data_IF_398619664894
#
_entry.id   IF_398619664894
#
_cell.length_a   1.000
_cell.length_b   1.000
_cell.length_c   1.000
_cell.angle_alpha   90.00
_cell.angle_beta   90.00
_cell.angle_gamma   90.00
#
_symmetry.space_group_name_H-M   'P 1'
#
loop_
_entity.id
_entity.type
_entity.pdbx_description
1 polymer ?
#
# COMPACT_ATOMS: atom_id res chain seq x y z
N UNK A 1 5.41 -28.15 -15.99
CA UNK A 1 5.24 -29.39 -15.45
C UNK A 1 4.96 -30.47 -16.47
N UNK A 2 4.65 -30.10 -17.78
CA UNK A 2 4.04 -31.26 -18.73
C UNK A 2 5.38 -30.51 -19.89
N UNK A 3 5.16 -31.75 -20.54
CA UNK A 3 5.97 -31.93 -22.24
C UNK A 3 4.97 -30.50 -22.82
N UNK A 4 6.23 -29.81 -23.40
CA UNK A 4 5.60 -29.07 -24.62
C UNK A 4 5.67 -29.89 -25.79
N UNK A 5 4.94 -29.89 -26.52
CA UNK A 5 4.17 -30.40 -28.14
C UNK A 5 4.28 -29.06 -29.26
N UNK A 6 5.46 -28.81 -29.75
CA UNK A 6 5.98 -27.98 -30.67
C UNK A 6 5.91 -28.51 -32.21
N UNK A 7 5.30 -27.46 -33.27
CA UNK A 7 5.67 -28.26 -34.51
C UNK A 7 5.77 -27.29 -35.53
N UNK A 8 6.88 -27.72 -36.70
CA UNK A 8 7.72 -27.23 -37.93
C UNK A 8 7.25 -27.47 -39.12
N UNK A 9 7.47 -26.45 -40.09
CA UNK A 9 7.65 -26.90 -40.97
C UNK A 9 8.37 -26.03 -41.85
N UNK A 10 8.83 -26.39 -42.81
CA UNK A 10 9.64 -25.41 -43.61
C UNK A 10 11.29 -26.60 -44.52
N UNK A 11 11.52 -25.99 -45.53
CA UNK A 11 13.01 -26.26 -46.08
C UNK A 11 13.99 -26.08 -45.51
N UNK A 12 15.14 -26.54 -45.12
CA UNK A 12 16.75 -26.40 -45.04
C UNK A 12 17.06 -26.21 -46.42
N UNK A 13 18.05 -25.15 -47.17
CA UNK A 13 18.93 -25.45 -48.18
C UNK A 13 20.39 -25.30 -47.71
N UNK A 14 20.62 -25.58 -48.02
CA UNK A 14 22.22 -25.79 -47.46
C UNK A 14 23.60 -26.78 -48.50
N UNK A 15 24.40 -25.81 -49.10
CA UNK A 15 26.06 -26.06 -50.24
C UNK A 15 26.99 -26.18 -48.86
N UNK A 16 27.53 -27.47 -48.22
CA UNK A 16 28.41 -27.43 -47.76
C UNK A 16 29.90 -27.31 -48.59
N UNK A 17 31.10 -27.01 -47.82
CA UNK A 17 32.48 -26.69 -48.53
C UNK A 17 32.82 -28.48 -49.02
N UNK A 18 33.28 -28.61 -49.66
CA UNK A 18 34.10 -29.35 -50.15
C UNK A 18 35.43 -29.84 -49.11
N UNK A 19 35.97 -29.05 -48.31
CA UNK A 19 36.96 -29.42 -47.68
C UNK A 19 36.30 -29.84 -46.13
N UNK A 20 35.22 -29.52 -45.62
CA UNK A 20 34.18 -29.81 -44.79
C UNK A 20 34.07 -31.31 -44.61
N UNK A 21 34.30 -31.86 -46.25
CA UNK A 21 33.61 -33.20 -46.58
C UNK A 21 34.77 -34.03 -46.80
N UNK A 22 35.98 -33.60 -46.23
CA UNK A 22 37.75 -34.73 -46.83
C UNK A 22 37.73 -34.18 -48.35
N UNK A 23 37.16 -33.26 -48.94
CA UNK A 23 37.35 -33.57 -50.55
C UNK A 23 38.38 -32.68 -50.93
N UNK A 24 38.64 -32.58 -52.14
CA UNK A 24 39.57 -31.50 -52.71
C UNK A 24 39.07 -30.15 -52.50
N UNK A 25 40.16 -28.94 -52.26
CA UNK A 25 39.50 -27.69 -52.38
C UNK A 25 38.52 -27.13 -53.86
N UNK A 26 38.66 -27.63 -54.88
CA UNK A 26 37.95 -27.21 -55.87
C UNK A 26 36.47 -28.80 -56.17
N UNK A 27 36.35 -29.53 -55.02
CA UNK A 27 35.17 -30.21 -55.36
C UNK A 27 33.79 -29.81 -55.47
N UNK A 28 32.94 -29.94 -56.82
CA UNK A 28 31.70 -29.59 -56.50
C UNK A 28 31.10 -30.15 -55.95
N UNK A 29 30.68 -29.29 -54.43
CA UNK A 29 29.03 -30.29 -53.74
C UNK A 29 28.05 -29.73 -54.00
N UNK A 30 27.35 -30.25 -54.59
CA UNK A 30 25.99 -29.91 -55.06
C UNK A 30 25.13 -29.56 -53.72
N UNK A 31 24.71 -28.20 -54.02
CA UNK A 31 23.45 -27.32 -52.70
C UNK A 31 22.28 -29.04 -52.91
N UNK A 32 22.29 -28.70 -51.46
CA UNK A 32 20.79 -29.98 -50.79
C UNK A 32 19.64 -29.12 -50.40
N UNK A 33 18.64 -29.73 -50.35
CA UNK A 33 17.56 -29.21 -49.92
C UNK A 33 16.53 -30.25 -49.55
N UNK A 34 16.39 -30.23 -47.78
CA UNK A 34 15.85 -30.86 -46.87
C UNK A 34 14.68 -30.23 -46.56
N UNK A 35 13.14 -31.07 -46.98
CA UNK A 35 12.17 -30.14 -46.10
C UNK A 35 11.96 -30.96 -45.26
N UNK A 36 11.27 -30.43 -44.08
CA UNK A 36 10.77 -31.33 -42.76
C UNK A 36 9.35 -30.47 -42.16
N UNK A 37 9.05 -31.68 -41.70
CA UNK A 37 7.29 -30.98 -41.45
C UNK A 37 7.17 -32.09 -39.94
N UNK A 38 7.54 -31.57 -38.93
CA UNK A 38 7.57 -32.44 -37.74
C UNK A 38 7.14 -31.64 -36.09
N UNK A 39 6.76 -32.80 -35.62
CA UNK A 39 6.79 -31.94 -34.19
C UNK A 39 7.31 -32.76 -33.40
N UNK A 40 7.70 -32.34 -32.17
CA UNK A 40 8.47 -32.18 -31.24
C UNK A 40 8.04 -32.28 -30.04
N UNK A 41 8.64 -32.74 -28.76
CA UNK A 41 8.58 -32.69 -28.01
C UNK A 41 10.10 -32.24 -26.69
N UNK A 42 10.31 -31.43 -25.82
CA UNK A 42 11.46 -31.85 -24.86
C UNK A 42 10.56 -31.71 -23.75
N UNK A 43 11.03 -32.09 -22.82
CA UNK A 43 11.00 -32.62 -21.17
C UNK A 43 11.84 -32.30 -20.51
N UNK A 44 12.30 -31.67 -19.83
CA UNK A 44 12.97 -32.00 -17.94
C UNK A 44 11.93 -32.92 -17.25
N UNK A 45 12.65 -33.98 -16.83
CA UNK A 45 12.27 -34.87 -15.75
C UNK A 45 13.05 -34.49 -14.54
N UNK A 46 11.94 -33.73 -13.43
CA UNK A 46 11.90 -33.20 -12.63
C UNK A 46 12.69 -34.72 -11.43
N UNK A 47 13.40 -34.65 -11.34
CA UNK A 47 13.99 -36.14 -10.80
C UNK A 47 14.21 -35.67 -9.20
N UNK A 48 15.25 -34.06 -9.12
CA UNK A 48 15.59 -33.33 -8.14
C UNK A 48 14.85 -32.37 -7.61
N UNK A 49 13.59 -31.90 -7.87
CA UNK A 49 12.61 -31.08 -7.48
C UNK A 49 13.26 -29.34 -7.97
N UNK A 50 14.23 -29.64 -9.01
CA UNK A 50 14.52 -28.07 -9.71
C UNK A 50 13.00 -27.45 -10.63
N UNK A 51 12.21 -28.14 -10.98
CA UNK A 51 11.11 -27.33 -11.33
C UNK A 51 9.87 -27.81 -10.51
N UNK A 52 9.53 -28.32 -9.08
CA UNK A 52 8.36 -27.96 -8.82
C UNK A 52 9.30 -27.25 -7.25
N UNK A 53 10.30 -26.89 -7.36
CA UNK A 53 11.01 -25.74 -6.79
C UNK A 53 10.74 -24.37 -7.63
N UNK A 54 10.92 -24.88 -8.73
CA UNK A 54 10.09 -22.98 -9.42
C UNK A 54 9.04 -22.67 -9.22
N UNK A 55 8.49 -23.96 -9.40
CA UNK A 55 6.69 -24.06 -9.48
C UNK A 55 6.14 -23.41 -7.65
N UNK A 56 6.77 -23.65 -6.85
CA UNK A 56 6.36 -22.96 -5.45
C UNK A 56 7.31 -22.37 -5.45
N UNK A 57 7.87 -21.56 -5.67
CA UNK A 57 8.55 -20.14 -5.37
C UNK A 57 7.73 -19.37 -6.51
N UNK A 58 7.36 -19.85 -7.54
CA UNK A 58 6.20 -19.00 -8.35
C UNK A 58 4.76 -18.68 -7.95
N UNK A 59 4.30 -19.80 -6.92
CA UNK A 59 3.07 -20.35 -6.79
C UNK A 59 3.23 -18.98 -4.95
N UNK A 60 4.70 -19.16 -3.97
CA UNK A 60 4.48 -17.82 -3.09
C UNK A 60 4.63 -16.28 -3.63
N UNK A 61 5.77 -16.29 -4.85
CA UNK A 61 5.31 -15.06 -5.56
C UNK A 61 3.98 -14.77 -5.70
N UNK A 62 2.73 -15.42 -6.56
CA UNK A 62 1.53 -15.11 -6.69
C UNK A 62 1.09 -14.57 -5.17
N UNK A 63 1.04 -15.73 -4.33
CA UNK A 63 0.52 -15.38 -3.21
C UNK A 63 0.78 -14.43 -2.10
N UNK A 64 2.23 -13.72 -2.44
CA UNK A 64 2.58 -12.41 -2.08
C UNK A 64 2.26 -10.86 -2.74
N UNK A 65 1.87 -11.40 -3.84
CA UNK A 65 1.65 -10.53 -4.88
C UNK A 65 -0.44 -10.23 -4.64
N UNK A 66 -1.07 -11.18 -4.30
CA UNK A 66 -2.02 -11.28 -3.39
C UNK A 66 -2.14 -10.75 -1.99
N UNK A 67 -0.91 -10.76 -1.35
CA UNK A 67 -1.25 -10.28 0.18
C UNK A 67 -0.59 -8.64 0.26
N UNK A 68 0.05 -8.26 -0.61
CA UNK A 68 0.55 -6.84 -1.36
C UNK A 68 -0.85 -5.98 -1.69
N UNK A 69 -1.44 -7.05 -2.31
CA UNK A 69 -2.69 -6.10 -3.10
C UNK A 69 -3.96 -5.97 -1.73
N UNK A 70 -3.88 -6.82 -1.41
CA UNK A 70 -4.85 -6.50 0.18
C UNK A 70 -4.30 -5.34 1.32
N UNK A 71 -3.27 -5.33 1.03
CA UNK A 71 -2.47 -4.80 2.32
C UNK A 71 -2.58 -3.16 1.54
N UNK A 72 -2.36 -3.13 -0.12
CA UNK A 72 -2.33 -1.25 -0.42
C UNK A 72 -4.34 -1.24 -0.54
N UNK A 73 -5.09 -1.97 -0.59
CA UNK A 73 -6.21 -1.74 -0.31
C UNK A 73 -6.75 -1.69 1.08
N UNK A 74 -6.52 -2.14 2.22
CA UNK A 74 -6.46 -1.48 3.20
C UNK A 74 -6.16 -0.42 3.38
N UNK A 75 -4.21 -0.22 3.14
CA UNK A 75 -4.28 1.33 3.13
C UNK A 75 -5.06 2.67 2.67
N UNK A 76 -5.28 2.35 1.02
CA UNK A 76 -6.23 3.28 0.40
C UNK A 76 -7.60 3.30 1.61
N UNK A 77 -8.06 2.44 1.72
CA UNK A 77 -9.16 2.62 3.11
C UNK A 77 -8.90 3.52 4.08
N UNK A 78 -7.99 3.32 4.78
CA UNK A 78 -7.46 4.27 6.04
C UNK A 78 -6.91 5.56 5.39
N UNK A 79 -6.85 5.85 4.28
CA UNK A 79 -6.02 6.86 4.05
C UNK A 79 -7.40 7.89 3.40
N UNK A 80 -8.71 7.20 3.06
CA UNK A 80 -9.95 7.60 2.62
C UNK A 80 -10.22 8.02 3.98
N UNK A 81 -10.59 6.99 4.93
CA UNK A 81 -11.16 7.41 6.25
C UNK A 81 -10.20 8.86 7.05
N UNK A 82 -8.72 9.10 6.80
CA UNK A 82 -8.14 10.01 6.99
C UNK A 82 -8.69 11.13 6.74
N UNK A 83 -8.44 11.40 5.29
CA UNK A 83 -8.94 12.42 4.58
C UNK A 83 -10.18 13.01 5.01
N UNK A 84 -11.22 11.73 5.02
CA UNK A 84 -12.47 12.30 5.33
C UNK A 84 -12.53 12.90 6.28
N UNK A 85 -12.10 12.37 7.72
CA UNK A 85 -12.25 12.95 9.12
C UNK A 85 -11.30 14.44 9.25
N UNK A 86 -10.21 14.83 8.32
CA UNK A 86 -9.62 16.07 8.41
C UNK A 86 -10.45 16.79 7.39
N UNK A 87 -10.99 16.50 6.69
CA UNK A 87 -12.18 17.51 6.01
C UNK A 87 -13.38 17.38 7.35
N UNK A 88 -13.70 17.06 7.85
CA UNK A 88 -14.57 17.17 8.64
C UNK A 88 -14.44 18.15 10.12
N UNK A 89 -13.16 17.55 10.04
CA UNK A 89 -12.06 18.69 11.04
C UNK A 89 -12.30 19.78 10.46
N UNK A 90 -11.94 19.96 9.21
CA UNK A 90 -11.89 21.68 8.71
C UNK A 90 -13.57 21.95 8.48
N UNK A 91 -14.16 21.48 8.93
CA UNK A 91 -15.25 22.07 8.45
C UNK A 91 -15.99 22.13 9.96
N UNK A 92 -15.38 21.40 10.53
CA UNK A 92 -15.94 22.22 12.49
C UNK A 92 -14.89 23.29 12.51
N UNK A 93 -13.96 23.63 12.20
CA UNK A 93 -12.59 25.01 12.51
C UNK A 93 -13.40 26.00 11.67
N UNK A 94 -14.05 25.74 10.42
CA UNK A 94 -14.77 26.74 9.67
C UNK A 94 -15.49 27.13 9.98
N UNK A 95 -16.89 26.32 10.67
CA UNK A 95 -17.81 27.23 11.85
C UNK A 95 -17.31 27.86 13.00
N UNK A 96 -16.39 27.29 13.55
CA UNK A 96 -15.67 28.16 14.55
C UNK A 96 -15.21 29.43 14.64
N UNK A 97 -14.58 29.54 13.36
CA UNK A 97 -13.80 30.48 12.52
C UNK A 97 -15.89 31.91 11.73
N UNK A 98 -16.03 31.25 11.16
CA UNK A 98 -17.44 31.76 10.75
C UNK A 98 -18.36 32.41 11.86
N UNK A 99 -18.41 32.11 13.19
CA UNK A 99 -18.96 32.47 14.36
C UNK A 99 -17.88 33.48 15.09
N UNK A 100 -16.69 33.11 14.90
CA UNK A 100 -15.91 34.70 15.46
C UNK A 100 -15.95 35.85 14.35
N UNK A 101 -15.70 35.32 13.03
CA UNK A 101 -16.00 36.44 12.27
C UNK A 101 -17.01 37.82 12.28
N UNK A 102 -18.37 36.74 12.84
CA UNK A 102 -19.68 37.82 13.13
C UNK A 102 -19.46 38.09 14.08
N UNK A 103 -19.10 37.31 14.86
CA UNK A 103 -18.89 38.37 16.60
C UNK A 103 -17.93 39.74 16.05
N UNK A 104 -16.88 39.69 15.76
CA UNK A 104 -15.74 40.59 15.87
C UNK A 104 -16.51 41.37 14.85
N UNK A 105 -17.54 41.47 13.46
CA UNK A 105 -18.04 42.35 13.12
C UNK A 105 -18.95 42.96 13.58
N UNK A 106 -19.74 42.76 15.02
CA UNK A 106 -20.58 43.12 15.63
C UNK A 106 -19.86 44.02 16.40
N UNK A 107 -18.83 43.66 16.73
CA UNK A 107 -18.16 44.48 18.05
C UNK A 107 -17.20 45.34 17.29
N UNK A 108 -16.83 45.05 15.87
CA UNK A 108 -16.65 46.89 15.35
C UNK A 108 -17.63 47.08 14.78
N UNK A 109 -18.97 47.35 14.96
CA UNK A 109 -19.82 47.70 14.29
C UNK A 109 -20.68 49.36 15.90
N UNK A 110 -19.83 48.23 16.97
CA UNK A 110 -20.39 48.86 18.22
C UNK A 110 -19.37 50.12 18.55
N UNK A 111 -18.43 49.00 18.64
CA UNK A 111 -16.74 50.11 18.95
C UNK A 111 -16.82 51.15 17.54
N UNK A 112 -16.93 51.53 16.32
CA UNK A 112 -17.01 52.54 15.46
C UNK A 112 -18.50 53.41 15.91
N UNK A 113 -19.13 53.10 16.25
CA UNK A 113 -20.31 54.13 17.00
C UNK A 113 -20.01 54.70 18.10
N UNK A 114 -19.64 54.08 18.87
CA UNK A 114 -19.10 54.73 20.57
C UNK A 114 -18.23 56.07 20.22
N UNK A 115 -17.27 55.34 19.42
CA UNK A 115 -15.79 56.40 18.27
C UNK A 115 -16.05 57.53 17.75
N UNK A 116 -17.23 57.34 17.12
CA UNK A 116 -18.65 58.37 16.58
C UNK A 116 -18.59 59.10 17.44
N UNK A 117 -19.36 58.92 18.33
CA UNK A 117 -20.07 59.83 19.36
C UNK A 117 -18.93 60.35 20.28
N UNK A 118 -17.62 59.81 20.40
CA UNK A 118 -16.45 60.45 21.17
C UNK A 118 -16.24 59.63 22.29
N UNK A 119 -16.96 58.64 22.91
CA UNK A 119 -16.73 57.63 24.21
C UNK A 119 -15.40 56.97 24.12
N UNK A 120 -15.54 56.71 23.60
CA UNK A 120 -13.85 55.56 23.38
C UNK A 120 -12.64 56.52 22.42
N UNK A 121 -11.55 55.28 22.40
CA UNK A 121 -10.55 56.08 21.32
C UNK A 121 -10.29 55.60 20.08
N UNK A 122 -9.52 55.84 19.51
CA UNK A 122 -9.16 55.38 18.01
C UNK A 122 -8.41 54.05 18.01
N UNK A 123 -7.84 53.98 19.31
CA UNK A 123 -6.89 52.79 19.38
C UNK A 123 -8.03 51.94 19.56
N UNK A 124 -8.76 52.05 20.33
CA UNK A 124 -9.58 50.95 20.81
C UNK A 124 -10.92 50.39 19.40
N UNK A 125 -10.90 51.01 18.62
CA UNK A 125 -11.27 50.95 17.25
C UNK A 125 -10.25 50.58 16.25
N UNK A 126 -9.37 50.94 16.11
CA UNK A 126 -8.17 49.71 15.60
C UNK A 126 -7.62 48.67 15.86
N UNK A 127 -7.97 48.33 17.05
CA UNK A 127 -7.55 46.88 17.75
C UNK A 127 -9.08 46.25 17.05
N UNK A 128 -10.21 46.41 17.04
CA UNK A 128 -11.40 45.95 16.99
C UNK A 128 -11.37 45.39 15.33
N UNK A 129 -11.23 46.54 14.61
CA UNK A 129 -11.06 46.04 12.92
C UNK A 129 -9.66 45.17 12.57
N UNK A 130 -8.24 45.30 13.71
CA UNK A 130 -7.22 44.29 12.69
C UNK A 130 -7.83 43.06 13.72
N UNK A 131 -8.70 42.54 14.88
CA UNK A 131 -9.14 41.55 15.30
C UNK A 131 -10.14 41.01 14.54
N UNK A 132 -11.16 41.52 13.47
CA UNK A 132 -12.12 41.38 12.83
C UNK A 132 -10.89 40.96 11.48
N UNK A 133 -10.15 41.60 11.00
CA UNK A 133 -9.25 41.31 9.97
C UNK A 133 -8.82 39.86 10.33
N UNK A 134 -7.97 39.37 10.83
CA UNK A 134 -7.49 38.51 11.61
C UNK A 134 -7.90 37.15 11.45
N UNK A 135 -9.11 37.29 12.11
CA UNK A 135 -9.74 36.16 11.77
C UNK A 135 -10.65 35.93 10.59
N UNK A 136 -10.51 36.46 9.75
CA UNK A 136 -10.91 36.55 8.07
C UNK A 136 -9.89 35.85 7.74
N UNK A 137 -8.81 36.18 7.64
CA UNK A 137 -7.44 35.87 7.68
C UNK A 137 -7.42 34.05 7.47
N UNK A 138 -7.63 34.15 9.09
CA UNK A 138 -7.89 32.72 9.53
C UNK A 138 -8.82 32.04 8.63
N UNK A 139 -9.96 32.28 8.86
CA UNK A 139 -11.03 31.77 8.38
C UNK A 139 -10.56 31.03 6.47
N UNK A 140 -10.17 31.92 5.95
CA UNK A 140 -9.66 31.84 4.91
C UNK A 140 -8.57 30.97 4.78
N UNK A 141 -7.70 30.54 5.45
CA UNK A 141 -6.88 29.50 6.03
C UNK A 141 -7.67 28.14 6.20
N UNK A 142 -8.25 27.84 6.82
CA UNK A 142 -9.49 26.45 7.00
C UNK A 142 -10.08 26.09 5.62
N UNK A 143 -10.71 27.42 5.19
CA UNK A 143 -10.97 27.12 3.85
C UNK A 143 -10.21 26.74 3.00
N UNK A 144 -8.50 26.72 2.75
CA UNK A 144 -7.92 26.51 1.92
C UNK A 144 -7.78 25.17 2.18
N UNK A 145 -7.53 25.00 3.59
CA UNK A 145 -7.46 23.70 3.86
C UNK A 145 -8.51 22.30 3.88
N UNK A 146 -9.36 22.98 3.89
CA UNK A 146 -10.74 22.08 3.75
C UNK A 146 -10.77 21.95 2.43
N UNK A 147 -10.54 22.54 1.63
CA UNK A 147 -10.46 22.19 -0.45
C UNK A 147 -8.97 21.37 -0.74
N UNK A 148 -7.82 21.76 -0.28
CA UNK A 148 -6.77 20.21 0.04
C UNK A 148 -7.58 19.36 0.43
N UNK A 149 -8.07 19.19 1.49
CA UNK A 149 -8.51 17.86 1.95
C UNK A 149 -9.65 17.33 0.62
N UNK A 150 -10.26 18.11 -0.23
CA UNK A 150 -11.54 17.68 -0.37
C UNK A 150 -11.06 17.47 -1.84
N UNK A 151 -9.99 17.74 -2.45
CA UNK A 151 -8.96 17.49 -3.55
C UNK A 151 -8.75 15.48 -3.40
N UNK A 152 -7.47 16.27 -2.41
CA UNK A 152 -6.81 14.57 -2.12
C UNK A 152 -8.21 13.61 -1.81
N UNK A 153 -9.51 13.63 -1.16
CA UNK A 153 -10.40 12.72 -1.44
C UNK A 153 -10.44 12.42 -2.72
N UNK A 154 -11.13 13.08 -3.44
CA UNK A 154 -11.53 13.43 -4.99
C UNK A 154 -10.47 12.33 -5.83
N UNK A 155 -8.95 12.72 -5.39
CA UNK A 155 -8.01 11.40 -6.54
C UNK A 155 -8.13 9.96 -5.77
N UNK A 156 -8.32 10.06 -4.26
CA UNK A 156 -8.35 8.80 -3.85
C UNK A 156 -9.42 7.61 -4.51
N UNK A 157 -10.79 8.53 -4.90
CA UNK A 157 -11.64 7.97 -5.48
C UNK A 157 -11.27 7.67 -6.93
N UNK A 158 -10.51 7.91 -7.45
CA UNK A 158 -10.15 8.11 -9.41
C UNK A 158 -10.91 9.26 -9.69
N UNK A 159 -11.36 10.54 -9.03
CA UNK A 159 -12.19 11.53 -9.77
C UNK A 159 -11.26 12.65 -9.76
N UNK A 160 -11.47 13.55 -10.65
CA UNK A 160 -11.02 15.07 -10.88
C UNK A 160 -11.18 15.73 -9.94
N UNK A 161 -10.64 16.63 -8.89
CA UNK A 161 -10.78 17.81 -8.35
C UNK A 161 -12.30 18.32 -8.43
N UNK A 162 -12.03 18.47 -10.31
CA UNK A 162 -13.83 19.71 -10.13
C UNK A 162 -15.10 18.53 -10.31
N UNK A 163 -15.29 17.60 -10.69
CA UNK A 163 -16.27 16.38 -10.52
C UNK A 163 -16.27 15.78 -9.17
N UNK A 164 -16.13 16.14 -8.14
CA UNK A 164 -16.08 15.83 -6.80
C UNK A 164 -16.27 17.17 -5.91
N UNK A 165 -17.45 17.04 -5.03
CA UNK A 165 -17.40 17.60 -4.21
C UNK A 165 -18.56 17.28 -3.19
N UNK A 166 -18.49 17.59 -1.76
CA UNK A 166 -19.02 17.29 -0.50
C UNK A 166 -19.31 18.32 0.54
N UNK A 167 -21.05 18.49 0.84
CA UNK A 167 -21.19 19.32 1.72
C UNK A 167 -20.60 19.56 2.94
N UNK A 168 -20.05 20.55 3.63
CA UNK A 168 -19.95 20.95 4.91
C UNK A 168 -20.98 20.11 5.85
N UNK A 169 -20.08 19.41 6.93
CA UNK A 169 -20.75 18.58 7.99
C UNK A 169 -19.63 18.46 9.51
N UNK A 170 -19.91 19.64 9.95
CA UNK A 170 -19.05 19.38 10.92
C UNK A 170 -18.82 18.08 11.56
N UNK A 171 -17.24 17.87 11.76
CA UNK A 171 -16.91 16.81 12.48
C UNK A 171 -17.62 16.97 13.71
N UNK A 172 -18.56 15.57 14.46
CA UNK A 172 -18.85 14.77 15.58
C UNK A 172 -17.87 13.58 16.43
N UNK A 173 -17.60 13.58 17.49
CA UNK A 173 -16.98 13.27 18.43
C UNK A 173 -17.40 11.87 17.92
N UNK A 174 -15.96 11.09 17.55
CA UNK A 174 -16.18 9.31 17.42
C UNK A 174 -15.98 8.78 18.81
N UNK A 175 -16.65 8.27 19.06
CA UNK A 175 -16.49 6.82 20.46
C UNK A 175 -16.55 5.51 20.15
N UNK A 176 -15.16 5.44 19.38
CA UNK A 176 -14.82 3.67 19.91
C UNK A 176 -13.99 3.44 21.31
N UNK A 177 -14.85 2.11 21.28
CA UNK A 177 -13.94 1.72 22.62
C UNK A 177 -13.54 0.25 22.37
N UNK A 178 -11.89 0.38 22.41
CA UNK A 178 -11.58 -0.43 22.08
C UNK A 178 -11.27 -1.80 23.24
N UNK A 179 -11.58 -2.96 22.65
CA UNK A 179 -11.60 -4.33 23.15
C UNK A 179 -9.92 -4.38 23.93
N UNK A 180 -9.87 -4.21 25.73
CA UNK A 180 -8.75 -4.44 25.98
C UNK A 180 -7.91 -6.02 25.95
N UNK A 181 -6.91 -5.67 25.72
CA UNK A 181 -5.99 -7.59 25.20
C UNK A 181 -6.33 -8.05 23.95
N UNK A 182 -5.40 -7.06 22.87
CA UNK A 182 -5.35 -7.50 21.51
C UNK A 182 -4.29 -8.45 21.10
N UNK A 183 -4.71 -9.89 21.02
CA UNK A 183 -4.24 -10.68 20.77
C UNK A 183 -2.74 -10.70 19.56
N UNK A 184 -1.88 -11.59 20.06
CA UNK A 184 -0.29 -11.84 18.87
C UNK A 184 -1.31 -12.19 17.50
N UNK A 185 -2.45 -13.09 18.02
CA UNK A 185 -2.97 -13.36 16.57
C UNK A 185 -3.58 -12.34 15.65
N UNK A 186 -3.63 -11.11 16.11
CA UNK A 186 -4.22 -10.07 15.14
C UNK A 186 -3.41 -9.38 14.29
N UNK A 187 -1.85 -9.74 14.48
CA UNK A 187 -0.79 -9.37 13.57
C UNK A 187 -0.76 -10.70 12.56
N UNK A 188 -1.42 -11.52 12.42
CA UNK A 188 -1.42 -12.82 11.78
C UNK A 188 -2.30 -12.26 10.64
N UNK A 189 -3.37 -11.60 10.91
CA UNK A 189 -4.29 -10.74 10.09
C UNK A 189 -3.58 -9.82 9.03
N UNK A 190 -2.74 -9.41 9.33
CA UNK A 190 -1.95 -7.71 8.31
C UNK A 190 -1.40 -8.66 7.03
N UNK A 191 -1.80 -8.00 5.81
CA UNK A 191 -1.84 -8.43 4.67
C UNK A 191 -0.06 -8.15 4.29
N UNK A 192 1.03 -7.19 5.04
CA UNK A 192 1.98 -6.60 4.70
C UNK A 192 3.02 -8.29 5.62
N UNK A 193 2.37 -8.45 6.81
CA UNK A 193 3.24 -9.47 7.37
C UNK A 193 3.06 -11.13 6.32
N UNK A 194 2.03 -10.92 6.01
CA UNK A 194 1.78 -12.17 5.11
C UNK A 194 2.40 -12.14 3.74
N UNK A 195 2.93 -11.06 3.09
CA UNK A 195 3.43 -10.66 1.94
C UNK A 195 4.89 -11.07 2.27
N UNK A 196 5.51 -10.44 3.20
CA UNK A 196 6.72 -10.84 3.82
C UNK A 196 7.20 -12.04 4.16
N UNK A 197 6.41 -12.83 4.30
CA UNK A 197 6.41 -14.31 4.97
C UNK A 197 6.25 -15.47 3.70
N UNK A 198 5.28 -14.84 2.57
CA UNK A 198 5.42 -15.64 1.49
C UNK A 198 6.91 -15.44 0.58
N UNK A 199 7.18 -14.07 0.38
CA UNK A 199 8.80 -13.82 -0.32
C UNK A 199 9.77 -14.85 0.41
N UNK A 200 9.72 -14.75 1.42
CA UNK A 200 10.38 -15.58 2.90
C UNK A 200 10.38 -16.78 2.18
N UNK A 201 9.24 -17.87 1.71
CA UNK A 201 8.81 -18.94 1.23
C UNK A 201 9.52 -18.62 -0.03
N UNK A 202 9.33 -18.10 -0.73
CA UNK A 202 9.58 -18.21 -2.31
C UNK A 202 11.14 -17.97 -1.99
N UNK A 203 11.75 -17.42 -1.33
CA UNK A 203 13.50 -17.22 -1.94
C UNK A 203 13.69 -18.49 -0.65
N UNK A 204 12.94 -19.10 -0.33
CA UNK A 204 13.83 -20.40 0.52
C UNK A 204 13.35 -21.78 -1.07
N UNK A 205 12.21 -21.80 -1.36
CA UNK A 205 12.13 -22.34 -2.47
C UNK A 205 13.38 -22.43 -3.65
N UNK A 206 13.68 -20.98 -4.01
CA UNK A 206 14.83 -20.63 -4.62
C UNK A 206 15.83 -21.49 -4.49
N UNK A 207 15.86 -21.55 -3.05
CA UNK A 207 17.58 -21.90 -2.74
C UNK A 207 17.39 -23.78 -2.99
N UNK A 208 16.21 -24.48 -2.93
CA UNK A 208 16.08 -25.63 -3.76
C UNK A 208 16.37 -25.77 -4.84
N UNK A 209 15.87 -24.74 -5.80
CA UNK A 209 16.49 -24.56 -7.50
C UNK A 209 17.59 -24.31 -7.65
N UNK A 210 18.76 -23.91 -6.97
CA UNK A 210 19.86 -23.65 -6.73
C UNK A 210 20.91 -24.69 -5.92
N UNK A 211 20.07 -25.92 -5.19
CA UNK A 211 20.76 -26.63 -4.52
C UNK A 211 20.66 -28.07 -5.52
N UNK A 212 19.59 -27.58 -6.48
CA UNK A 212 19.13 -28.85 -7.63
C UNK A 212 20.31 -28.74 -8.65
N UNK A 213 20.75 -27.39 -8.97
CA UNK A 213 21.68 -27.62 -10.05
C UNK A 213 23.38 -28.14 -9.92
N UNK A 214 23.68 -28.41 -8.91
CA UNK A 214 24.67 -29.19 -8.51
C UNK A 214 23.99 -30.64 -9.05
N UNK A 215 23.13 -30.97 -9.15
CA UNK A 215 22.49 -32.54 -9.43
C UNK A 215 22.80 -33.02 -10.98
N UNK A 216 22.53 -33.91 -11.43
CA UNK A 216 22.21 -34.24 -12.69
C UNK A 216 21.08 -33.67 -13.51
N UNK A 217 21.46 -33.22 -14.54
CA UNK A 217 19.80 -32.57 -15.30
C UNK A 217 19.25 -33.88 -16.42
N UNK A 218 18.19 -34.43 -16.32
CA UNK A 218 17.62 -35.54 -17.63
C UNK A 218 16.56 -34.76 -18.19
N UNK A 219 17.40 -34.55 -19.00
CA UNK A 219 15.80 -33.75 -20.40
C UNK A 219 15.52 -35.06 -21.60
N UNK A 220 14.26 -35.31 -21.53
CA UNK A 220 13.61 -36.45 -22.96
C UNK A 220 13.57 -35.08 -23.57
N UNK A 221 13.78 -35.76 -24.94
CA UNK A 221 13.37 -35.28 -26.14
C UNK A 221 12.99 -36.21 -27.38
N UNK A 222 11.66 -35.45 -27.92
CA UNK A 222 11.52 -36.92 -29.15
C UNK A 222 11.21 -35.85 -30.06
N UNK A 223 11.08 -36.44 -31.66
CA UNK A 223 10.75 -35.57 -32.74
C UNK A 223 9.66 -37.04 -33.81
N UNK A 224 8.63 -36.68 -34.30
CA UNK A 224 8.19 -37.26 -35.52
C UNK A 224 7.10 -36.37 -36.16
N UNK A 225 7.82 -36.78 -37.29
CA UNK A 225 6.57 -36.09 -39.03
C UNK A 225 7.58 -37.04 -40.31
N UNK A 226 8.10 -35.53 -40.59
CA UNK A 226 8.17 -35.59 -42.23
C UNK A 226 9.62 -35.38 -42.91
N UNK A 227 10.41 -36.00 -43.36
CA UNK A 227 11.38 -35.83 -43.99
C UNK A 227 11.51 -36.20 -45.21
N UNK A 228 12.27 -34.89 -46.30
CA UNK A 228 12.34 -35.59 -47.73
C UNK A 228 13.33 -34.49 -48.51
N UNK A 229 13.68 -34.69 -49.35
CA UNK A 229 14.73 -34.02 -50.52
C UNK A 229 13.81 -33.21 -51.01
N UNK A 230 12.72 -33.59 -51.47
CA UNK A 230 11.91 -32.67 -52.44
C UNK A 230 10.57 -32.20 -51.53
N UNK A 231 9.90 -31.28 -51.91
CA UNK A 231 8.26 -30.89 -51.47
C UNK A 231 7.30 -32.00 -52.06
N UNK A 232 7.21 -32.58 -53.04
CA UNK A 232 6.09 -33.22 -53.69
C UNK A 232 6.16 -35.00 -53.23
N UNK A 233 7.55 -34.59 -52.38
CA UNK A 233 7.79 -36.44 -51.92
C UNK A 233 7.49 -36.03 -49.97
N UNK A 234 7.15 -35.05 -49.39
CA UNK A 234 7.21 -34.92 -48.22
C UNK A 234 6.49 -35.89 -47.11
N UNK A 235 5.11 -36.03 -47.94
CA UNK A 235 4.10 -36.61 -47.11
C UNK A 235 3.96 -38.22 -47.53
N UNK A 236 4.79 -38.50 -48.49
CA UNK A 236 4.47 -39.84 -48.88
C UNK A 236 4.80 -41.06 -47.45
N UNK A 237 5.02 -41.89 -47.50
CA UNK A 237 4.69 -43.06 -46.46
C UNK A 237 6.37 -43.15 -46.18
N UNK A 238 7.02 -43.15 -47.34
CA UNK A 238 8.81 -43.57 -47.60
C UNK A 238 9.48 -42.37 -46.85
N UNK A 239 8.44 -41.39 -46.75
CA UNK A 239 9.51 -39.95 -46.22
C UNK A 239 9.06 -39.86 -44.26
N UNK A 240 8.18 -40.72 -43.60
CA UNK A 240 8.22 -40.80 -42.63
C UNK A 240 9.68 -40.53 -41.57
N UNK A 241 9.70 -39.82 -40.60
CA UNK A 241 10.80 -40.16 -39.66
C UNK A 241 10.42 -40.06 -38.18
N UNK A 242 10.73 -40.93 -37.50
CA UNK A 242 11.02 -40.51 -35.82
C UNK A 242 12.32 -40.62 -34.99
N UNK A 243 12.58 -39.68 -34.61
CA UNK A 243 13.92 -39.66 -33.62
C UNK A 243 13.66 -40.01 -31.86
N UNK A 244 13.58 -40.84 -31.61
CA UNK A 244 13.71 -40.81 -29.80
C UNK A 244 15.65 -41.81 -29.97
N UNK A 245 16.25 -40.58 -28.63
CA UNK A 245 17.34 -41.46 -27.90
C UNK A 245 18.43 -40.65 -28.00
N UNK A 246 20.00 -40.53 -27.45
CA UNK A 246 20.96 -39.73 -27.43
C UNK A 246 21.53 -38.55 -28.18
N UNK A 247 21.12 -39.16 -29.38
CA UNK A 247 21.63 -37.71 -30.18
C UNK A 247 20.47 -36.55 -30.69
N UNK A 248 19.05 -37.14 -30.28
CA UNK A 248 18.26 -35.93 -29.83
C UNK A 248 17.59 -36.24 -28.43
N UNK A 249 17.99 -36.91 -27.67
CA UNK A 249 16.36 -37.95 -26.54
C UNK A 249 16.80 -38.15 -25.31
N UNK A 250 18.04 -38.33 -24.84
CA UNK A 250 18.16 -38.44 -23.07
C UNK A 250 19.60 -37.69 -23.05
N UNK A 251 19.32 -36.55 -22.99
CA UNK A 251 20.80 -35.23 -22.22
C UNK A 251 20.95 -35.66 -20.53
N UNK A 252 21.65 -36.53 -19.95
CA UNK A 252 22.00 -36.19 -19.04
C UNK A 252 23.35 -35.30 -18.86
N UNK A 253 23.02 -34.10 -18.01
CA UNK A 253 23.57 -33.34 -18.24
C UNK A 253 24.18 -33.08 -16.69
N UNK A 254 25.72 -33.12 -16.11
CA UNK A 254 25.92 -33.25 -14.94
C UNK A 254 27.48 -32.44 -14.87
N UNK A 255 27.80 -30.92 -14.75
CA UNK A 255 28.51 -30.46 -14.74
C UNK A 255 29.40 -30.60 -13.59
N UNK A 256 30.83 -30.75 -14.09
CA UNK A 256 31.61 -31.39 -13.57
C UNK A 256 32.30 -30.27 -12.80
N UNK A 257 32.89 -29.24 -13.75
CA UNK A 257 33.68 -28.13 -13.47
C UNK A 257 32.66 -26.48 -14.39
N UNK A 258 32.54 -25.77 -13.61
CA UNK A 258 32.11 -24.39 -13.73
C UNK A 258 32.24 -23.63 -13.26
N UNK A 259 33.56 -23.22 -12.54
CA UNK A 259 34.50 -21.75 -12.05
C UNK A 259 34.01 -21.67 -10.99
N UNK A 260 33.21 -22.68 -10.34
CA UNK A 260 32.33 -22.09 -9.30
C UNK A 260 31.04 -21.26 -9.17
N UNK A 261 30.57 -21.41 -10.25
CA UNK A 261 29.44 -20.45 -10.41
C UNK A 261 28.74 -21.12 -9.50
N UNK A 262 27.91 -22.01 -9.95
CA UNK A 262 26.81 -22.61 -8.99
C UNK A 262 26.92 -22.69 -7.27
N UNK A 263 28.39 -22.84 -6.53
CA UNK A 263 28.57 -22.31 -5.38
C UNK A 263 27.85 -20.70 -5.20
N UNK A 264 28.12 -19.86 -5.72
CA UNK A 264 28.30 -18.70 -6.17
C UNK A 264 26.69 -18.46 -6.25
N UNK A 265 26.24 -18.94 -6.92
CA UNK A 265 24.80 -18.90 -7.42
C UNK A 265 23.57 -19.58 -6.00
N UNK A 266 24.32 -20.10 -5.63
CA UNK A 266 23.87 -21.05 -3.99
C UNK A 266 23.78 -20.29 -2.83
N UNK A 267 25.22 -19.04 -2.99
CA UNK A 267 25.70 -18.63 -1.77
C UNK A 267 24.86 -17.26 -1.65
N UNK A 268 24.44 -17.06 -3.03
CA UNK A 268 23.38 -15.56 -3.52
C UNK A 268 22.19 -16.21 -3.07
N UNK A 269 21.25 -16.84 -3.25
CA UNK A 269 20.12 -17.54 -3.02
C UNK A 269 19.96 -17.91 -1.49
N UNK A 270 21.08 -18.09 -0.67
CA UNK A 270 20.81 -18.08 0.68
C UNK A 270 20.77 -16.47 1.24
N UNK A 271 21.67 -15.81 0.30
CA UNK A 271 21.75 -14.26 1.17
C UNK A 271 20.83 -13.76 1.11
N UNK A 272 19.90 -13.78 -0.30
CA UNK A 272 18.55 -13.58 -0.63
C UNK A 272 17.68 -14.11 0.53
N UNK A 273 17.73 -15.22 0.94
CA UNK A 273 16.70 -15.46 1.59
C UNK A 273 17.09 -15.12 3.01
N UNK A 274 18.37 -15.04 3.53
CA UNK A 274 18.96 -13.93 4.90
C UNK A 274 18.27 -12.97 5.15
N UNK A 275 18.35 -12.25 3.88
CA UNK A 275 17.60 -10.87 4.17
C UNK A 275 16.13 -10.64 3.74
N UNK A 276 15.51 -11.66 2.83
CA UNK A 276 13.67 -12.21 3.48
C UNK A 276 13.63 -12.17 4.76
N UNK A 277 14.08 -12.75 5.64
CA UNK A 277 14.29 -13.20 6.92
C UNK A 277 13.92 -12.24 7.52
N UNK A 278 14.65 -11.32 7.84
CA UNK A 278 15.29 -10.30 8.21
C UNK A 278 14.17 -8.83 7.85
N UNK A 279 13.70 -8.51 6.76
CA UNK A 279 12.77 -8.17 6.65
C UNK A 279 11.18 -8.86 6.65
N UNK A 280 11.22 -10.08 7.41
CA UNK A 280 10.36 -10.31 8.14
C UNK A 280 10.21 -9.82 9.50
N UNK A 281 10.91 -9.93 9.93
CA UNK A 281 11.19 -9.93 11.15
C UNK A 281 11.36 -8.07 11.63
N UNK A 282 11.51 -7.12 10.76
CA UNK A 282 11.34 -6.06 10.46
C UNK A 282 9.95 -5.71 10.65
N UNK A 283 9.19 -6.27 9.41
CA UNK A 283 8.49 -5.96 9.34
C UNK A 283 7.21 -6.34 10.49
N UNK A 284 7.06 -7.38 11.12
CA UNK A 284 6.99 -7.87 13.06
C UNK A 284 7.03 -6.73 13.74
N UNK A 285 7.93 -6.42 14.13
CA UNK A 285 8.67 -5.68 14.92
C UNK A 285 7.81 -3.87 14.72
N UNK A 286 7.90 -3.49 13.69
CA UNK A 286 7.32 -2.47 12.99
C UNK A 286 5.19 -2.12 13.30
N UNK A 287 5.09 -3.54 12.98
CA UNK A 287 3.48 -3.70 13.21
C UNK A 287 3.07 -4.05 14.45
N UNK A 288 3.73 -4.42 15.37
CA UNK A 288 4.00 -4.31 16.86
C UNK A 288 4.06 -3.14 17.58
N UNK A 289 4.80 -2.14 17.19
CA UNK A 289 5.53 -0.42 17.52
C UNK A 289 4.18 0.14 16.78
N UNK A 290 3.83 -0.16 15.94
CA UNK A 290 1.90 0.98 15.12
C UNK A 290 0.60 0.70 16.19
N UNK A 291 0.81 -0.72 16.41
CA UNK A 291 -0.13 -1.22 17.43
C UNK A 291 -0.10 -0.41 18.34
N UNK A 292 0.85 -0.61 19.31
CA UNK A 292 1.35 0.08 21.23
C UNK A 292 1.44 1.59 20.87
N UNK A 293 1.75 1.96 19.76
CA UNK A 293 1.32 3.55 19.80
C UNK A 293 0.40 4.08 19.70
N UNK A 294 -0.73 3.32 18.48
CA UNK A 294 -1.79 3.29 18.18
C UNK A 294 -3.01 3.37 19.17
N UNK A 295 -2.85 2.55 20.22
CA UNK A 295 -3.22 2.01 21.77
C UNK A 295 -3.07 3.09 22.27
N UNK A 296 -1.61 3.48 23.19
CA UNK A 296 -1.32 4.61 23.44
C UNK A 296 -1.95 6.18 23.46
N UNK A 297 -1.93 6.23 22.23
CA UNK A 297 -2.10 7.28 21.85
C UNK A 297 -3.58 7.52 22.16
N UNK A 298 -4.68 6.99 21.76
CA UNK A 298 -6.26 6.61 21.98
C UNK A 298 -6.21 6.76 23.66
N UNK A 299 -6.06 5.83 24.35
CA UNK A 299 -5.78 6.14 25.75
C UNK A 299 -5.10 7.71 26.28
N UNK A 300 -4.70 8.27 25.33
CA UNK A 300 -3.92 9.56 26.14
C UNK A 300 -5.13 10.24 25.43
N UNK A 301 -6.09 10.35 23.99
CA UNK A 301 -6.61 11.46 23.72
C UNK A 301 -8.35 11.20 24.39
N UNK A 302 -8.11 10.30 25.19
CA UNK A 302 -10.05 9.73 26.16
C UNK A 302 -9.18 10.70 27.01
N UNK A 303 -8.17 10.90 27.67
CA UNK A 303 -8.43 11.56 29.02
C UNK A 303 -7.97 12.72 28.55
N UNK A 304 -7.69 13.54 27.54
CA UNK A 304 -7.04 14.72 27.04
C UNK A 304 -8.28 15.30 26.31
N UNK A 305 -9.77 14.82 25.34
CA UNK A 305 -10.57 15.00 25.32
C UNK A 305 -11.73 15.62 26.00
N UNK A 306 -11.40 14.99 27.68
CA UNK A 306 -12.28 15.60 28.50
C UNK A 306 -11.80 17.55 29.04
N UNK A 307 -10.62 17.39 29.18
CA UNK A 307 -9.85 18.61 29.90
C UNK A 307 -10.40 20.19 28.57
N UNK A 308 -10.85 20.30 27.28
CA UNK A 308 -10.77 21.01 26.29
C UNK A 308 -12.01 21.38 26.69
N UNK A 309 -13.18 20.42 26.92
CA UNK A 309 -14.83 20.91 27.46
C UNK A 309 -14.61 21.70 28.22
N UNK A 310 -14.11 21.40 29.61
CA UNK A 310 -13.99 22.51 30.61
C UNK A 310 -13.43 24.09 30.45
N UNK A 311 -12.21 23.68 29.54
CA UNK A 311 -12.05 24.99 28.81
C UNK A 311 -12.81 26.12 27.92
N UNK A 312 -13.26 25.18 27.13
CA UNK A 312 -14.39 25.72 26.35
C UNK A 312 -15.43 25.98 27.28
N UNK A 313 -15.73 25.74 27.90
CA UNK A 313 -17.10 26.49 28.71
C UNK A 313 -16.72 27.34 30.01
N UNK A 314 -15.68 27.29 30.20
CA UNK A 314 -15.21 28.11 31.56
C UNK A 314 -14.74 29.77 30.43
N UNK A 315 -13.76 29.57 29.56
CA UNK A 315 -13.84 30.48 28.65
C UNK A 315 -14.87 31.21 27.93
N UNK A 316 -15.76 30.70 27.78
CA UNK A 316 -17.34 31.07 26.83
C UNK A 316 -17.74 31.91 27.94
N UNK A 317 -17.78 31.36 29.15
CA UNK A 317 -18.56 32.08 30.42
C UNK A 317 -17.39 33.45 30.78
N UNK A 318 -16.21 33.28 30.53
CA UNK A 318 -15.52 34.24 30.61
C UNK A 318 -15.54 35.39 29.53
N UNK A 319 -15.97 35.46 28.35
CA UNK A 319 -16.15 36.14 27.72
C UNK A 319 -17.28 36.53 27.53
N UNK A 320 -18.42 36.08 28.43
CA UNK A 320 -19.45 36.81 28.43
C UNK A 320 -19.45 37.82 29.27
N UNK A 321 -18.52 37.67 30.49
CA UNK A 321 -18.71 38.65 31.57
C UNK A 321 -17.52 39.72 31.21
N UNK A 322 -17.10 39.18 30.56
CA UNK A 322 -16.34 40.73 30.24
C UNK A 322 -17.05 41.60 29.10
N UNK A 323 -17.68 40.79 28.25
CA UNK A 323 -18.25 41.72 27.68
C UNK A 323 -19.28 42.51 28.30
N UNK A 324 -20.34 41.93 29.43
CA UNK A 324 -20.71 42.56 30.53
C UNK A 324 -20.53 43.69 30.90
N UNK A 325 -19.39 43.55 31.77
CA UNK A 325 -18.87 44.63 32.36
C UNK A 325 -18.08 45.47 31.44
N UNK A 326 -17.42 45.43 30.12
CA UNK A 326 -17.02 46.73 29.27
C UNK A 326 -18.72 47.23 28.66
N UNK A 327 -19.90 46.36 28.98
CA UNK A 327 -20.88 47.24 28.39
C UNK A 327 -20.83 48.18 29.85
N UNK A 328 -20.77 48.17 30.77
CA UNK A 328 -21.02 48.68 31.65
C UNK A 328 -19.66 49.65 32.27
N UNK A 329 -19.15 49.78 31.41
CA UNK A 329 -17.96 50.40 31.31
C UNK A 329 -16.64 50.32 32.67
N UNK A 330 -16.72 49.38 33.30
CA UNK A 330 -16.10 48.48 34.12
C UNK A 330 -14.96 47.94 33.92
N UNK A 331 -14.24 47.56 32.57
CA UNK A 331 -13.51 47.10 32.42
C UNK A 331 -13.13 47.85 30.12
N UNK A 332 -11.48 47.34 30.22
CA UNK A 332 -11.36 47.96 28.81
C UNK A 332 -11.79 47.04 27.53
N UNK A 333 -12.08 47.23 26.72
CA UNK A 333 -12.11 46.99 25.50
C UNK A 333 -11.46 45.53 24.80
N UNK A 334 -10.06 45.88 25.39
CA UNK A 334 -8.84 44.70 25.58
C UNK A 334 -9.55 43.24 26.34
N UNK A 335 -10.28 43.69 27.46
CA UNK A 335 -10.14 42.73 28.08
C UNK A 335 -11.23 41.47 27.49
N UNK A 336 -11.86 42.11 26.71
CA UNK A 336 -13.20 41.73 25.88
C UNK A 336 -11.97 40.99 24.72
N UNK A 337 -11.22 41.34 24.03
CA UNK A 337 -10.66 40.62 22.94
C UNK A 337 -9.89 39.12 23.20
N UNK A 338 -9.03 39.39 24.88
CA UNK A 338 -8.36 38.81 25.07
C UNK A 338 -9.34 37.69 25.78
N UNK A 339 -10.57 37.68 26.21
CA UNK A 339 -11.34 36.42 26.32
C UNK A 339 -11.79 36.01 24.96
N UNK A 340 -12.04 36.54 24.21
CA UNK A 340 -12.80 36.11 22.89
C UNK A 340 -11.42 35.58 22.03
N UNK A 341 -10.16 35.60 22.27
CA UNK A 341 -9.32 35.12 21.96
C UNK A 341 -9.38 33.92 22.14
N UNK A 342 -9.14 33.91 24.16
CA UNK A 342 -8.95 32.83 24.64
C UNK A 342 -10.10 31.42 24.43
N UNK A 343 -11.36 31.76 24.17
CA UNK A 343 -12.45 31.32 23.50
C UNK A 343 -12.00 30.95 21.90
N UNK A 344 -11.83 31.36 21.19
CA UNK A 344 -11.71 30.82 19.86
C UNK A 344 -10.72 30.24 19.66
N UNK A 345 -9.39 30.01 20.85
CA UNK A 345 -8.24 29.47 20.41
C UNK A 345 -8.49 27.83 21.42
N UNK A 346 -9.20 27.99 22.73
CA UNK A 346 -10.02 26.42 23.13
C UNK A 346 -10.82 25.85 22.07
N UNK A 347 -12.01 26.35 21.64
CA UNK A 347 -12.28 25.84 20.80
C UNK A 347 -11.61 25.03 19.57
N UNK A 348 -10.99 25.99 19.13
CA UNK A 348 -9.81 25.55 17.94
C UNK A 348 -9.36 24.32 18.14
N UNK A 349 -8.46 24.09 19.45
CA UNK A 349 -7.94 22.93 20.16
C UNK A 349 -8.94 21.90 20.43
N UNK A 350 -10.26 22.09 20.85
CA UNK A 350 -10.94 20.99 21.17
C UNK A 350 -11.24 20.63 19.70
N UNK A 351 -11.68 21.29 18.65
CA UNK A 351 -12.21 20.11 17.24
C UNK A 351 -10.31 19.36 17.07
N UNK A 352 -9.46 20.47 16.58
CA UNK A 352 -8.23 19.24 16.29
C UNK A 352 -7.55 18.18 17.08
N UNK A 353 -8.10 18.26 18.39
CA UNK A 353 -7.89 17.15 19.38
C UNK A 353 -9.31 16.01 18.74
N UNK A 354 -10.23 16.39 18.49
CA UNK A 354 -11.27 15.93 18.43
C UNK A 354 -10.90 14.45 16.99
N UNK A 355 -10.47 15.78 15.73
CA UNK A 355 -9.61 15.29 14.46
C UNK A 355 -8.61 14.04 14.71
N UNK A 356 -7.95 14.47 15.89
CA UNK A 356 -6.32 13.45 16.14
C UNK A 356 -7.22 12.18 16.68
N UNK A 357 -8.31 11.97 17.60
CA UNK A 357 -8.70 11.29 18.49
C UNK A 357 -9.51 10.33 16.62
N UNK A 358 -10.24 10.87 16.47
CA UNK A 358 -10.30 10.24 14.96
C UNK A 358 -9.27 9.55 13.96
N UNK A 359 -8.61 10.64 13.60
CA UNK A 359 -7.51 9.97 12.80
C UNK A 359 -6.39 8.29 13.57
N UNK A 360 -6.30 8.41 14.71
CA UNK A 360 -5.41 7.78 15.51
C UNK A 360 -6.48 6.29 15.74
N UNK A 361 -7.91 6.59 16.30
CA UNK A 361 -8.64 5.36 15.59
C UNK A 361 -8.37 4.66 14.45
N UNK A 362 -8.50 5.26 13.48
CA UNK A 362 -8.30 5.13 11.75
C UNK A 362 -6.93 4.28 11.98
N UNK A 363 -5.76 4.77 12.56
CA UNK A 363 -4.25 4.42 12.38
C UNK A 363 -4.48 2.93 12.83
N UNK A 364 -4.93 2.84 14.74
CA UNK A 364 -5.24 1.30 14.98
C UNK A 364 -5.89 0.38 14.13
N UNK A 365 -7.21 0.93 13.71
CA UNK A 365 -7.64 -0.02 12.31
C UNK A 365 -6.87 -0.38 11.62
N UNK A 366 -5.90 0.12 10.60
CA UNK A 366 -5.29 -0.13 10.02
C UNK A 366 -4.00 -1.31 10.58
N UNK A 367 -3.44 -0.88 11.41
CA UNK A 367 -2.24 -1.59 12.60
C UNK A 367 -3.13 -3.04 12.75
N UNK A 368 -3.96 -3.13 12.85
CA UNK A 368 -4.57 -4.05 13.14
C UNK A 368 -5.47 -5.39 11.83
N UNK A 369 -4.70 -4.59 10.54
CA UNK A 369 -5.33 -5.42 9.83
C UNK A 369 -6.99 -5.09 9.23
N UNK A 370 -7.17 -4.33 9.50
CA UNK A 370 -8.87 -3.54 9.15
C UNK A 370 -9.91 -3.52 9.94
N UNK A 371 -10.86 -3.77 9.70
CA UNK A 371 -12.15 -3.54 10.81
C UNK A 371 -12.30 -5.10 11.66
N UNK A 372 -13.21 -4.91 12.20
CA UNK A 372 -13.20 -5.78 14.12
C UNK A 372 -14.31 -6.35 13.69
N UNK A 373 -14.55 -6.66 12.62
CA UNK A 373 -15.93 -7.47 11.87
C UNK A 373 -16.17 -8.88 12.68
N UNK A 374 -17.02 -9.13 14.17
CA UNK A 374 -17.39 -10.30 14.41
C UNK A 374 -16.27 -10.53 15.33
N UNK A 375 -15.90 -10.59 15.99
CA UNK A 375 -14.71 -11.33 17.08
C UNK A 375 -16.22 -12.32 17.17
N UNK A 376 -16.55 -13.44 17.09
CA UNK A 376 -16.80 -14.23 17.09
C UNK A 376 -16.21 -14.64 19.18
N UNK A 377 -17.00 -14.66 19.62
CA UNK A 377 -16.79 -14.63 21.09
C UNK A 377 -16.29 -16.42 21.17
N UNK A 378 -14.85 -16.60 21.80
CA UNK A 378 -15.00 -17.85 21.76
C UNK A 378 -15.12 -18.65 22.70
N UNK A 379 -16.56 -18.86 23.04
CA UNK A 379 -17.00 -19.48 23.75
C UNK A 379 -18.00 -20.57 23.21
N UNK A 380 -17.11 -21.54 22.52
CA UNK A 380 -17.30 -22.77 22.75
C UNK A 380 -16.08 -23.83 22.13
N UNK A 381 -15.28 -23.60 22.76
CA UNK A 381 -14.10 -24.56 22.90
C UNK A 381 -14.74 -25.88 23.98
N UNK A 382 -16.06 -26.38 23.61
CA UNK A 382 -16.25 -27.93 24.26
C UNK A 382 -15.36 -28.94 23.75
N UNK A 383 -14.64 -28.51 24.73
CA UNK A 383 -13.64 -30.05 25.08
C UNK A 383 -14.60 -31.40 24.99
N UNK A 384 -14.42 -31.79 23.74
CA UNK A 384 -14.87 -33.07 23.27
C UNK A 384 -14.12 -34.49 24.61
N UNK A 385 -14.22 -34.59 25.76
CA UNK A 385 -14.07 -35.59 26.18
C UNK A 385 -14.85 -36.66 25.34
N UNK A 386 -14.36 -37.42 24.71
CA UNK A 386 -14.38 -39.12 24.66
C UNK A 386 -13.16 -39.51 23.95
#
# INVERSE_FOLDING_TARGET
MFPPLDAGFGPTRQKVSGASQGLSNNANVPAQTLWRAQAGISYEVDMFGRVANTVEAAKDDMQQSEALFRSVHLALQADVAQNYFALREFDAEAQVFAEAVALHEQAVKLVQQRYELGEISELDLARAKSELASARSDAMTVQRMRAASEHSLAVLLGKTPAEFSIAANPLVAVNLRIPAGLPSTLLERRPDIAAAERAMAASNARIGVAKAAFLPSLTLTGAGGFESDSLGSLFKWSSRTFLLGPLTGTALNLPIFDGGKRKGDLANARAVYEENVATYRQQVLVAFQEVEDGLSDLRIFEDQTQTPAEAVDASARAAQLSRSQYNEGAVTYLDVIDAERTVLQTRRTAVQLQGLQAASTINLIRALGGGWGEMKHSDDVKVSQR
#
